data_IF_435188973341
#
_entry.id   IF_435188973341
#
_cell.length_a   1.000
_cell.length_b   1.000
_cell.length_c   1.000
_cell.angle_alpha   90.00
_cell.angle_beta   90.00
_cell.angle_gamma   90.00
#
_symmetry.space_group_name_H-M   'P 1'
#
loop_
_entity.id
_entity.type
_entity.pdbx_description
1 polymer ?
#
# COMPACT_ATOMS: atom_id res chain seq x y z
N UNK A 1 -23.79 -1.97 18.28
CA UNK A 1 -23.48 -1.55 17.43
C UNK A 1 -22.60 -0.82 17.22
N UNK A 2 -22.72 -1.08 17.75
CA UNK A 2 -21.73 -0.45 16.95
C UNK A 2 -21.28 -0.36 16.80
N UNK A 3 -21.11 -0.32 17.14
CA UNK A 3 -20.85 1.33 16.33
C UNK A 3 -20.04 1.10 15.06
N UNK A 4 -20.65 0.37 15.29
CA UNK A 4 -20.52 0.52 14.27
C UNK A 4 -20.73 1.21 13.23
N UNK A 5 -20.50 0.85 12.32
CA UNK A 5 -20.66 1.75 11.70
C UNK A 5 -20.09 3.15 11.77
N UNK A 6 -19.25 3.56 11.98
CA UNK A 6 -18.71 4.64 12.08
C UNK A 6 -19.04 5.89 10.98
N UNK A 7 -18.88 4.60 9.71
CA UNK A 7 -18.86 5.13 8.37
C UNK A 7 -18.73 4.33 7.15
N UNK A 8 -18.15 4.65 6.06
CA UNK A 8 -18.69 3.63 5.13
C UNK A 8 -17.91 2.86 5.31
N UNK A 9 -17.98 1.27 4.53
CA UNK A 9 -17.09 -0.05 4.53
C UNK A 9 -16.19 -0.05 2.70
N UNK A 10 -15.00 0.30 3.08
CA UNK A 10 -14.34 0.66 1.91
C UNK A 10 -13.32 -0.98 1.76
N UNK A 11 -13.44 -1.57 0.92
CA UNK A 11 -12.36 -2.62 0.21
C UNK A 11 -11.31 -1.78 -0.49
N UNK A 12 -9.78 -2.43 0.07
CA UNK A 12 -9.00 -2.18 -0.89
C UNK A 12 -8.05 -3.29 -0.93
N UNK A 13 -7.96 -3.27 -2.31
CA UNK A 13 -6.30 -4.23 -2.65
C UNK A 13 -5.58 -3.39 -3.37
N UNK A 14 -3.72 -3.69 -2.89
CA UNK A 14 -3.03 -3.41 -3.47
C UNK A 14 -1.88 -3.93 -3.92
N UNK A 15 -1.33 -3.59 -4.74
CA UNK A 15 -0.02 -4.49 -4.95
C UNK A 15 0.92 -3.12 -5.88
N UNK A 16 2.33 -3.52 -5.60
CA UNK A 16 3.57 -3.11 -6.17
C UNK A 16 5.04 -4.06 -6.12
N UNK A 17 5.57 -3.39 -7.15
CA UNK A 17 6.55 -4.02 -6.96
C UNK A 17 7.66 -3.29 -8.20
N UNK A 18 9.12 -4.05 -8.75
CA UNK A 18 9.81 -3.22 -9.70
C UNK A 18 10.51 -4.20 -10.19
N UNK A 19 11.22 -3.99 -11.22
CA UNK A 19 12.13 -5.08 -11.73
C UNK A 19 12.60 -4.14 -12.88
N UNK A 20 14.67 -4.67 -12.96
CA UNK A 20 15.10 -5.49 -11.63
C UNK A 20 14.90 -4.54 -10.20
N UNK A 21 15.28 -4.82 -9.22
CA UNK A 21 14.64 -4.44 -7.99
C UNK A 21 16.42 -4.35 -7.20
N UNK A 22 16.61 -3.03 -7.14
CA UNK A 22 15.76 -1.83 -7.77
C UNK A 22 15.99 -1.69 -8.77
N UNK A 23 15.45 -0.70 -9.19
CA UNK A 23 14.71 -0.17 -10.75
C UNK A 23 13.65 0.74 -10.78
N UNK A 24 12.65 0.27 -11.82
CA UNK A 24 11.57 1.12 -12.53
C UNK A 24 10.73 0.21 -11.68
N UNK A 25 9.92 1.08 -11.35
CA UNK A 25 8.62 -0.07 -10.71
C UNK A 25 6.68 0.71 -10.72
N UNK A 26 6.01 -0.19 -10.34
CA UNK A 26 4.62 0.06 -10.58
C UNK A 26 3.82 -0.20 -9.35
N UNK A 27 2.57 0.65 -9.25
CA UNK A 27 2.17 0.39 -7.84
C UNK A 27 0.63 0.62 -8.25
N UNK A 28 -0.47 -0.15 -7.62
CA UNK A 28 -1.74 0.10 -7.81
C UNK A 28 -2.44 -0.18 -6.37
N UNK A 29 -3.53 0.52 -6.44
CA UNK A 29 -4.69 0.24 -5.48
C UNK A 29 -6.19 0.26 -6.04
N UNK A 30 -6.75 -0.99 -5.61
CA UNK A 30 -8.56 -0.93 -6.16
C UNK A 30 -9.09 -0.51 -4.66
N UNK A 31 -10.23 0.66 -5.50
CA UNK A 31 -11.07 1.13 -3.95
C UNK A 31 -12.40 0.41 -4.32
N UNK A 32 -13.14 -0.30 -3.14
CA UNK A 32 -14.40 -0.67 -3.81
C UNK A 32 -15.32 -0.07 -2.46
N UNK A 33 -16.53 0.94 -3.03
CA UNK A 33 -17.51 1.11 -2.13
C UNK A 33 -18.66 0.69 -2.35
N UNK A 34 -19.79 -0.37 -2.10
CA UNK A 34 -20.78 -1.13 -2.69
C UNK A 34 -20.53 -1.42 -4.21
N UNK A 35 -21.17 -0.96 -4.94
CA UNK A 35 -20.95 -1.22 -6.47
C UNK A 35 -19.72 -0.39 -7.33
N UNK A 36 -19.61 0.97 -6.61
CA UNK A 36 -18.69 1.93 -7.12
C UNK A 36 -17.37 1.30 -6.96
N UNK A 37 -16.45 1.69 -7.90
CA UNK A 37 -14.96 0.90 -7.52
C UNK A 37 -14.22 2.20 -8.49
N UNK A 38 -13.39 2.37 -7.78
CA UNK A 38 -12.11 3.27 -8.36
C UNK A 38 -10.62 2.80 -8.28
N UNK A 39 -10.04 3.10 -9.79
CA UNK A 39 -8.37 2.36 -9.72
C UNK A 39 -7.77 3.15 -9.90
N UNK A 40 -6.49 3.65 -8.97
CA UNK A 40 -5.63 4.06 -8.75
C UNK A 40 -3.85 3.72 -9.28
N UNK A 41 -3.27 4.00 -9.64
CA UNK A 41 -2.25 3.47 -10.20
C UNK A 41 -0.81 4.66 -10.59
N UNK A 42 0.58 3.81 -10.03
CA UNK A 42 1.66 5.08 -10.48
C UNK A 42 2.96 4.43 -10.60
N UNK A 43 3.83 4.84 -10.86
CA UNK A 43 5.37 3.99 -11.22
C UNK A 43 6.23 5.17 -11.06
N UNK A 44 7.20 4.47 -10.98
CA UNK A 44 8.76 5.07 -10.14
C UNK A 44 9.86 4.86 -11.23
N UNK A 45 10.58 5.68 -11.93
CA UNK A 45 12.12 5.37 -12.73
C UNK A 45 12.89 4.61 -11.50
N UNK A 46 12.98 4.78 -10.34
CA UNK A 46 14.28 3.99 -9.73
C UNK A 46 13.56 3.87 -8.00
N UNK A 47 12.93 2.92 -8.13
CA UNK A 47 12.52 2.17 -6.68
C UNK A 47 12.89 1.14 -6.46
N UNK A 48 12.03 0.46 -5.15
CA UNK A 48 12.56 -0.92 -4.65
C UNK A 48 10.68 -1.16 -5.11
N UNK A 49 10.78 -2.70 -4.67
CA UNK A 49 9.45 -3.30 -4.63
C UNK A 49 9.12 -2.65 -3.23
N UNK A 50 10.02 -2.72 -1.94
CA UNK A 50 8.86 -2.45 -0.48
C UNK A 50 8.33 -1.21 -1.10
N UNK A 51 9.13 -0.38 -1.54
CA UNK A 51 8.25 1.42 -1.44
C UNK A 51 7.13 1.45 -2.16
N UNK A 52 7.38 0.38 -3.25
CA UNK A 52 6.10 0.08 -4.42
C UNK A 52 5.09 -0.09 -3.37
N UNK A 53 4.95 -1.31 -2.64
CA UNK A 53 3.69 -1.79 -1.38
C UNK A 53 3.46 -0.80 -1.15
N UNK A 54 4.68 0.08 -0.15
CA UNK A 54 4.17 0.96 0.87
C UNK A 54 3.27 2.07 -0.21
N UNK A 55 3.47 2.46 -0.98
CA UNK A 55 3.36 3.59 -1.88
C UNK A 55 1.81 3.42 -2.05
N UNK A 56 1.29 2.44 -2.88
CA UNK A 56 -0.09 1.70 -2.86
C UNK A 56 -0.96 1.32 -1.39
N UNK A 57 -0.25 1.39 -0.45
CA UNK A 57 -1.04 1.37 0.73
C UNK A 57 -1.41 2.74 0.59
N UNK A 58 -0.40 3.55 0.90
CA UNK A 58 -0.55 5.19 1.47
C UNK A 58 -1.33 6.10 0.35
N UNK A 59 -1.05 5.24 -1.18
CA UNK A 59 -1.81 6.38 -1.76
C UNK A 59 -3.76 5.88 -1.46
N UNK A 60 -3.52 4.73 -1.36
CA UNK A 60 -5.10 4.00 -1.08
C UNK A 60 -6.03 4.33 -0.17
N UNK A 61 -4.75 4.83 1.27
CA UNK A 61 -5.49 4.88 2.42
C UNK A 61 -5.44 6.96 2.32
N UNK A 62 -4.80 7.74 1.71
CA UNK A 62 -4.86 8.79 1.45
C UNK A 62 -5.86 9.07 0.61
N UNK A 63 -6.51 8.18 -0.53
CA UNK A 63 -7.58 8.48 -1.46
C UNK A 63 -9.41 8.86 -0.39
N UNK A 64 -9.23 8.24 0.63
CA UNK A 64 -10.33 8.56 1.33
C UNK A 64 -10.34 9.66 2.10
N UNK A 65 -11.54 10.42 1.95
CA UNK A 65 -11.88 11.59 1.83
C UNK A 65 -12.10 12.16 3.55
N UNK A 66 -12.69 10.45 4.05
CA UNK A 66 -13.49 11.20 5.38
C UNK A 66 -13.30 9.49 6.03
N UNK A 67 -13.33 9.47 7.78
CA UNK A 67 -13.27 8.52 8.58
C UNK A 67 -13.97 7.39 7.72
N UNK A 68 -13.31 5.81 7.96
CA UNK A 68 -13.70 4.54 7.35
C UNK A 68 -14.05 3.39 7.70
N UNK A 69 -14.36 2.69 7.40
CA UNK A 69 -13.75 1.31 7.76
C UNK A 69 -13.28 0.56 6.91
N UNK A 70 -11.83 -0.29 6.76
CA UNK A 70 -11.44 -0.26 5.50
C UNK A 70 -10.74 -1.56 5.94
N UNK A 71 -11.25 -2.50 4.85
CA UNK A 71 -10.90 -3.97 5.09
C UNK A 71 -9.49 -3.12 3.72
N UNK A 72 -8.58 -3.93 3.82
CA UNK A 72 -6.82 -3.59 3.09
C UNK A 72 -6.29 -5.29 3.04
N UNK A 73 -6.36 -5.54 1.61
CA UNK A 73 -5.95 -6.66 1.12
C UNK A 73 -4.45 -6.64 0.68
N UNK A 74 -3.92 -6.89 1.13
CA UNK A 74 -1.99 -6.84 0.58
C UNK A 74 -1.65 -8.84 0.57
N UNK A 75 -0.65 -8.84 0.15
CA UNK A 75 0.68 -9.72 -0.15
C UNK A 75 1.64 -9.44 0.16
N UNK A 76 2.04 -8.03 0.48
CA UNK A 76 3.42 -7.61 1.15
C UNK A 76 3.66 -8.14 2.37
N UNK A 77 4.49 -9.01 2.26
CA UNK A 77 5.04 -8.72 4.14
C UNK A 77 5.89 -8.16 4.78
N UNK A 78 6.36 -6.96 3.90
CA UNK A 78 7.18 -6.22 4.42
C UNK A 78 5.94 -5.13 5.12
N UNK A 79 5.34 -4.42 4.64
CA UNK A 79 3.77 -4.09 4.90
C UNK A 79 3.59 -4.97 6.17
N UNK A 80 3.01 -6.04 5.85
CA UNK A 80 2.76 -6.60 7.55
C UNK A 80 3.56 -6.59 8.81
N UNK A 81 5.20 -7.14 8.34
CA UNK A 81 5.53 -6.90 9.57
C UNK A 81 5.73 -5.75 10.19
N UNK A 82 6.08 -4.37 9.30
CA UNK A 82 6.18 -2.93 9.57
C UNK A 82 4.62 -3.13 10.56
N UNK A 83 3.63 -2.82 10.06
CA UNK A 83 2.61 -2.54 10.56
C UNK A 83 2.61 -3.49 12.12
N UNK A 84 2.57 -4.81 12.09
CA UNK A 84 2.35 -5.56 13.21
C UNK A 84 3.60 -5.52 14.08
N UNK A 85 4.76 -5.41 13.53
CA UNK A 85 6.12 -5.96 14.69
C UNK A 85 6.94 -4.63 14.67
N UNK A 86 7.21 -3.62 13.80
CA UNK A 86 7.94 -2.63 13.65
C UNK A 86 7.81 -1.36 13.87
N UNK A 87 6.59 -0.97 13.84
CA UNK A 87 6.26 0.71 13.51
C UNK A 87 6.02 0.79 14.83
N UNK A 88 5.74 0.55 16.38
CA UNK A 88 5.84 1.00 17.37
C UNK A 88 7.20 0.96 18.27
N UNK A 89 8.23 0.21 18.03
CA UNK A 89 9.62 0.26 18.42
C UNK A 89 9.84 1.60 17.67
N UNK A 90 9.56 2.14 16.20
CA UNK A 90 10.01 2.71 15.55
C UNK A 90 9.93 3.81 15.82
N UNK A 91 8.48 4.32 16.28
CA UNK A 91 7.81 5.46 16.91
C UNK A 91 8.51 5.56 18.78
N UNK A 92 8.83 4.73 18.99
CA UNK A 92 9.38 5.26 20.46
C UNK A 92 10.82 5.63 20.42
N UNK A 93 12.16 4.91 18.77
CA UNK A 93 12.71 4.96 19.38
C UNK A 93 13.51 6.50 17.62
N UNK A 94 12.46 7.45 17.84
CA UNK A 94 12.22 8.48 16.65
C UNK A 94 12.43 7.95 15.37
N UNK A 95 11.96 6.83 15.13
CA UNK A 95 12.51 6.30 13.94
C UNK A 95 13.62 6.05 13.61
N UNK A 96 14.39 5.29 14.47
CA UNK A 96 15.66 4.54 14.16
C UNK A 96 15.37 3.26 14.38
N UNK A 97 16.46 2.34 13.81
CA UNK A 97 16.82 1.03 13.84
C UNK A 97 17.09 0.61 15.32
N UNK A 98 17.57 -0.08 15.63
CA UNK A 98 18.05 -1.19 16.47
C UNK A 98 19.67 -0.70 16.90
N UNK A 99 20.06 -0.41 15.60
CA UNK A 99 21.70 0.37 15.56
C UNK A 99 21.92 1.81 15.79
N UNK A 100 20.85 2.62 15.56
CA UNK A 100 20.60 3.82 15.76
C UNK A 100 20.69 4.48 14.47
N UNK A 101 20.35 3.89 13.37
CA UNK A 101 20.24 4.56 11.98
C UNK A 101 19.03 4.48 11.86
N UNK A 102 18.85 5.76 10.69
CA UNK A 102 17.12 6.07 9.96
C UNK A 102 16.45 5.04 9.50
N UNK A 103 15.53 4.41 9.67
CA UNK A 103 14.43 3.66 9.09
C UNK A 103 14.41 3.59 7.86
N UNK A 104 14.52 2.71 7.05
CA UNK A 104 14.23 2.46 5.53
C UNK A 104 12.97 2.77 5.41
N UNK A 105 12.49 3.86 4.24
CA UNK A 105 11.07 4.00 4.14
C UNK A 105 10.28 5.03 5.06
N UNK A 106 10.92 5.57 5.47
CA UNK A 106 10.58 6.92 7.03
C UNK A 106 9.09 6.92 6.14
N UNK A 107 9.35 8.00 5.34
CA UNK A 107 8.15 8.98 4.38
C UNK A 107 6.89 7.67 4.30
N UNK A 108 7.14 7.03 3.42
CA UNK A 108 6.03 6.12 3.21
C UNK A 108 5.35 5.61 4.40
N UNK A 109 6.15 5.15 5.20
CA UNK A 109 5.94 4.41 7.06
C UNK A 109 4.66 5.05 7.56
N UNK A 110 5.65 6.89 7.72
CA UNK A 110 4.94 7.98 8.56
C UNK A 110 3.37 8.57 7.71
N UNK A 111 3.12 8.54 6.65
CA UNK A 111 2.30 8.38 5.83
C UNK A 111 0.89 7.19 6.13
N UNK A 112 1.04 6.42 5.69
CA UNK A 112 0.70 5.16 6.22
C UNK A 112 0.07 5.44 7.60
N UNK A 113 0.79 5.69 8.50
CA UNK A 113 0.44 5.52 10.08
C UNK A 113 -0.66 6.78 10.17
N UNK A 114 -0.47 7.82 9.83
CA UNK A 114 -0.67 9.14 9.55
C UNK A 114 -2.23 8.91 9.09
N UNK A 115 -2.64 8.39 8.11
CA UNK A 115 -3.60 7.72 7.24
C UNK A 115 -4.51 6.92 8.59
N UNK A 116 -3.66 5.73 8.57
CA UNK A 116 -4.34 4.74 9.61
C UNK A 116 -5.56 5.35 10.75
N UNK A 117 -4.41 6.38 10.89
CA UNK A 117 -5.41 7.55 12.22
C UNK A 117 -6.94 7.77 12.59
N UNK A 118 -6.86 7.87 10.77
CA UNK A 118 -8.01 8.33 10.63
C UNK A 118 -9.79 7.38 9.83
N UNK A 119 -8.85 5.92 10.38
CA UNK A 119 -9.44 5.43 9.91
C UNK A 119 -9.56 3.64 11.19
N UNK A 120 -10.47 2.91 10.67
CA UNK A 120 -10.40 1.40 11.43
C UNK A 120 -9.97 0.77 10.09
N UNK A 121 -9.25 0.05 10.32
CA UNK A 121 -8.27 -0.88 9.50
C UNK A 121 -8.03 -2.17 10.15
N UNK A 122 -8.88 -3.36 8.71
CA UNK A 122 -8.62 -4.42 8.93
C UNK A 122 -7.96 -4.58 7.89
N UNK A 123 -6.26 -5.58 8.23
CA UNK A 123 -5.35 -5.70 7.28
C UNK A 123 -5.66 -7.10 6.86
N UNK A 124 -5.74 -7.25 5.70
CA UNK A 124 -5.75 -8.51 5.23
C UNK A 124 -4.69 -9.45 4.24
N UNK A 125 -3.83 -10.12 4.94
CA UNK A 125 -2.74 -10.58 4.27
C UNK A 125 -3.13 -11.91 3.66
N UNK A 126 -2.93 -11.68 2.26
CA UNK A 126 -3.17 -12.97 1.10
C UNK A 126 -1.69 -13.50 1.02
N UNK A 127 -1.69 -14.74 0.60
CA UNK A 127 -0.63 -15.47 0.02
C UNK A 127 -0.46 -15.58 -1.30
N UNK A 128 1.04 -14.62 -1.58
CA UNK A 128 1.01 -14.08 -3.16
C UNK A 128 -0.21 -14.33 -4.05
N UNK A 129 -0.22 -14.59 -5.36
CA UNK A 129 -1.54 -15.08 -6.25
C UNK A 129 -2.21 -15.93 -6.28
N UNK A 130 -2.64 -16.57 -5.16
CA UNK A 130 -3.37 -17.51 -5.21
C UNK A 130 -4.91 -17.54 -5.74
N UNK A 131 -4.92 -17.15 -7.12
CA UNK A 131 -6.20 -17.22 -7.35
C UNK A 131 -7.64 -16.45 -7.10
N UNK A 132 -6.79 -15.01 -6.27
CA UNK A 132 -8.02 -14.51 -5.64
C UNK A 132 -8.01 -13.15 -7.34
N UNK A 133 -9.15 -12.86 -7.85
CA UNK A 133 -9.65 -12.32 -9.45
C UNK A 133 -9.37 -10.67 -9.01
N UNK A 134 -9.09 -10.13 -7.85
CA UNK A 134 -8.80 -8.93 -7.46
C UNK A 134 -7.32 -8.29 -7.24
N UNK A 135 -6.61 -9.47 -6.78
CA UNK A 135 -5.29 -9.45 -6.54
C UNK A 135 -4.61 -9.50 -7.96
N UNK A 136 -5.11 -10.09 -8.83
CA UNK A 136 -4.34 -10.33 -10.24
C UNK A 136 -4.71 -9.07 -10.83
N UNK A 137 -6.04 -8.43 -10.33
CA UNK A 137 -6.44 -7.30 -11.02
C UNK A 137 -5.23 -5.90 -10.73
N UNK A 138 -5.00 -6.09 -9.78
CA UNK A 138 -4.09 -5.30 -8.80
C UNK A 138 -2.72 -5.40 -9.53
N UNK A 139 -2.22 -6.61 -9.49
CA UNK A 139 -1.11 -6.77 -10.48
C UNK A 139 -1.16 -6.11 -11.85
N UNK A 140 -1.97 -6.24 -12.35
CA UNK A 140 -1.85 -6.01 -14.04
C UNK A 140 -2.20 -4.67 -14.19
N UNK A 141 -2.45 -4.18 -12.96
CA UNK A 141 -2.48 -2.61 -13.16
C UNK A 141 -1.39 -1.90 -12.92
N UNK A 142 -0.51 -2.67 -11.69
CA UNK A 142 1.19 -2.11 -11.61
C UNK A 142 1.83 -2.78 -12.25
N UNK A 143 2.07 -3.24 -12.86
CA UNK A 143 2.59 -3.95 -14.14
C UNK A 143 2.11 -2.81 -15.37
N UNK A 144 1.30 -2.26 -15.72
CA UNK A 144 1.04 -1.45 -16.87
C UNK A 144 1.35 -0.04 -16.76
N UNK A 145 1.41 -0.07 -15.53
CA UNK A 145 1.62 1.83 -14.58
C UNK A 145 3.42 1.62 -15.38
N UNK A 146 3.64 0.54 -14.96
CA UNK A 146 5.47 0.27 -14.87
C UNK A 146 5.81 0.63 -16.47
N UNK A 147 5.21 -0.39 -16.99
CA UNK A 147 5.08 -0.40 -18.72
C UNK A 147 5.11 1.05 -19.09
N UNK A 148 4.00 1.21 -19.21
CA UNK A 148 3.77 3.04 -19.52
C UNK A 148 4.44 4.10 -19.21
N UNK A 149 5.15 3.92 -18.06
CA UNK A 149 6.39 4.69 -17.83
C UNK A 149 7.89 4.31 -18.31
N UNK A 150 7.90 2.83 -18.80
CA UNK A 150 9.18 2.75 -19.64
C UNK A 150 8.95 3.30 -20.94
N UNK A 151 7.76 2.67 -21.60
CA UNK A 151 7.33 3.73 -23.40
C UNK A 151 7.74 4.95 -22.92
N UNK A 152 7.22 5.86 -22.47
CA UNK A 152 7.40 7.04 -21.96
C UNK A 152 9.09 7.53 -21.96
N UNK A 153 10.12 6.91 -21.54
CA UNK A 153 10.97 7.34 -20.73
C UNK A 153 12.39 6.42 -21.80
N UNK A 154 11.35 5.69 -22.90
CA UNK A 154 12.24 4.86 -23.82
C UNK A 154 12.40 5.51 -24.66
N UNK A 155 11.98 6.73 -25.08
CA UNK A 155 12.22 7.73 -26.79
C UNK A 155 13.24 8.03 -26.24
#
# INVERSE_FOLDING_TARGET
MSGEGTGPVVEIWTDGGCKPNPGPGGWSAILRFGTAERELSGAEAATTNNRMELTAAAEALEALTRPCTVVLHTDSEYLRNGITRWTEGWVRRRWRNAAGDPVANIDLWQRILAAAQRHEIDWRWVRGHSGDAMNERADVLATEARARLLEAGGV
#
